data_IF_706282473986
#
_entry.id   IF_706282473986
#
_cell.length_a   1.000
_cell.length_b   1.000
_cell.length_c   1.000
_cell.angle_alpha   90.00
_cell.angle_beta   90.00
_cell.angle_gamma   90.00
#
_symmetry.space_group_name_H-M   'P 1'
#
loop_
_entity.id
_entity.type
_entity.pdbx_description
1 polymer ?
#
# COMPACT_ATOMS: atom_id res chain seq x y z
N UNK A 1 50.03 15.36 -2.94
CA UNK A 1 48.66 14.35 -2.82
C UNK A 1 47.94 14.70 -2.56
N UNK A 2 46.71 14.64 -4.08
CA UNK A 2 45.28 14.65 -3.77
C UNK A 2 44.23 13.69 -4.50
N UNK A 3 44.23 12.79 -3.73
CA UNK A 3 43.11 11.63 -4.49
C UNK A 3 41.93 11.65 -5.10
N UNK A 4 41.87 11.42 -6.10
CA UNK A 4 40.85 11.65 -7.36
C UNK A 4 40.27 10.87 -7.68
N UNK A 5 39.70 9.38 -6.67
CA UNK A 5 38.93 7.99 -6.60
C UNK A 5 37.99 8.27 -5.87
N UNK A 6 36.40 8.03 -5.71
CA UNK A 6 35.74 8.20 -6.78
C UNK A 6 34.12 8.47 -6.01
N UNK A 7 33.58 9.60 -5.94
CA UNK A 7 32.35 9.76 -6.07
C UNK A 7 31.44 8.42 -5.74
N UNK A 8 30.95 7.95 -5.19
CA UNK A 8 29.46 7.45 -5.01
C UNK A 8 28.92 7.27 -3.26
N UNK A 9 29.07 8.27 -2.54
CA UNK A 9 28.26 8.98 -1.52
C UNK A 9 27.44 10.10 -1.74
N UNK A 10 26.06 9.49 -1.93
CA UNK A 10 24.80 10.32 -1.88
C UNK A 10 24.10 10.76 -3.15
N UNK A 11 23.75 10.11 -3.96
CA UNK A 11 22.84 10.79 -4.52
C UNK A 11 20.99 9.84 -5.06
N UNK A 12 20.31 9.77 -4.25
CA UNK A 12 19.23 9.20 -4.75
C UNK A 12 18.02 10.00 -4.05
N UNK A 13 18.31 11.22 -4.79
CA UNK A 13 16.82 11.90 -4.88
C UNK A 13 15.46 11.63 -5.00
N UNK A 14 14.31 11.31 -4.33
CA UNK A 14 13.44 11.41 -4.87
C UNK A 14 12.19 11.01 -4.06
N UNK A 15 11.78 11.98 -2.88
CA UNK A 15 10.42 11.89 -2.23
C UNK A 15 10.29 13.74 -2.02
N UNK A 16 9.79 14.12 -3.07
CA UNK A 16 9.22 15.49 -2.88
C UNK A 16 7.49 15.29 -2.53
N UNK A 17 6.89 16.16 -1.79
CA UNK A 17 6.00 16.80 -1.38
C UNK A 17 4.93 16.99 -0.13
N UNK A 18 5.55 17.46 0.85
CA UNK A 18 4.57 18.04 1.90
C UNK A 18 4.40 19.91 1.68
N UNK A 19 3.83 20.72 0.82
CA UNK A 19 3.29 22.06 0.96
C UNK A 19 2.15 22.27 1.29
N UNK A 20 2.05 22.64 2.80
CA UNK A 20 0.79 23.44 3.26
C UNK A 20 0.39 24.10 2.35
N UNK A 21 -0.46 24.54 2.12
CA UNK A 21 -1.26 25.51 1.54
C UNK A 21 -3.27 25.36 0.94
N UNK A 22 -3.66 26.66 2.14
CA UNK A 22 -4.72 27.22 2.11
C UNK A 22 -6.05 26.69 1.02
N UNK A 23 -6.89 26.40 1.45
CA UNK A 23 -8.38 26.10 1.00
C UNK A 23 -8.40 26.72 0.06
N UNK A 24 -9.51 26.32 -1.26
CA UNK A 24 -11.10 26.04 -1.49
C UNK A 24 -11.47 24.48 -1.37
N UNK A 25 -12.76 24.77 -0.42
CA UNK A 25 -13.80 23.56 -0.31
C UNK A 25 -14.01 23.43 -2.23
N UNK A 26 -13.61 22.06 -2.63
CA UNK A 26 -14.15 21.09 -3.33
C UNK A 26 -13.51 19.77 -3.21
N UNK A 27 -15.17 19.19 -3.27
CA UNK A 27 -15.42 17.30 -3.16
C UNK A 27 -14.62 16.36 -3.67
N UNK A 28 -13.40 16.93 -4.36
CA UNK A 28 -12.49 15.62 -4.72
C UNK A 28 -11.96 14.60 -3.68
N UNK A 29 -12.27 13.71 -3.90
CA UNK A 29 -11.57 12.34 -2.91
C UNK A 29 -10.35 12.79 -3.15
N UNK A 30 -9.50 13.31 -2.22
CA UNK A 30 -7.82 13.18 -2.44
C UNK A 30 -7.42 11.96 -3.51
N UNK A 31 -6.06 12.79 -4.12
CA UNK A 31 -5.52 11.67 -4.84
C UNK A 31 -5.37 10.28 -4.46
N UNK A 32 -6.05 9.37 -4.31
CA UNK A 32 -5.93 7.89 -3.83
C UNK A 32 -4.42 7.46 -3.72
N UNK A 33 -3.64 7.82 -2.75
CA UNK A 33 -2.30 6.98 -3.04
C UNK A 33 -2.54 5.61 -3.06
N UNK A 34 -1.28 5.01 -3.69
CA UNK A 34 -1.03 3.43 -4.16
C UNK A 34 -1.79 2.48 -2.92
N UNK A 35 -1.14 3.08 -1.82
CA UNK A 35 -1.49 2.03 -0.21
C UNK A 35 -3.09 1.87 -0.90
N UNK A 36 -3.89 3.56 -0.69
CA UNK A 36 -5.71 3.38 -0.53
C UNK A 36 -5.71 2.57 -1.40
N UNK A 37 -5.49 2.16 -2.87
CA UNK A 37 -6.05 1.58 -4.08
C UNK A 37 -6.11 0.01 -3.26
N UNK A 38 -4.89 -0.08 -3.17
CA UNK A 38 -4.20 -1.44 -2.21
C UNK A 38 -5.51 -2.27 -1.34
N UNK A 39 -5.41 -1.39 -0.48
CA UNK A 39 -6.42 -1.09 0.76
C UNK A 39 -7.75 -1.52 0.25
N UNK A 40 -8.21 -0.58 -0.77
CA UNK A 40 -9.60 -0.57 -1.39
C UNK A 40 -10.15 -1.96 -1.94
N UNK A 41 -8.99 -2.73 -2.60
CA UNK A 41 -8.87 -3.69 -3.38
C UNK A 41 -9.15 -4.91 -2.46
N UNK A 42 -8.42 -4.67 -1.05
CA UNK A 42 -8.55 -5.98 -0.30
C UNK A 42 -9.77 -5.52 0.35
N UNK A 43 -10.18 -4.88 1.02
CA UNK A 43 -11.28 -4.35 1.54
C UNK A 43 -12.53 -5.26 0.47
N UNK A 44 -12.41 -5.06 -0.40
CA UNK A 44 -13.40 -6.07 -0.59
C UNK A 44 -13.97 -7.76 -1.18
N UNK A 45 -12.83 -7.98 0.32
CA UNK A 45 -12.45 -9.70 0.39
C UNK A 45 -11.71 -9.95 -0.89
N UNK A 46 -11.28 -9.29 -2.03
CA UNK A 46 -10.82 -10.12 -3.01
C UNK A 46 -9.00 -10.24 -2.20
N UNK A 47 -8.58 -11.47 -3.09
CA UNK A 47 -6.81 -11.59 -2.81
C UNK A 47 -6.40 -11.02 -4.16
N UNK A 48 -5.07 -10.21 -4.02
CA UNK A 48 -4.04 -9.54 -4.56
C UNK A 48 -2.50 -10.14 -5.02
N UNK A 49 -2.11 -10.35 -5.71
CA UNK A 49 -1.11 -10.97 -6.40
C UNK A 49 0.20 -9.12 -6.81
N UNK A 50 1.27 -9.98 -6.52
CA UNK A 50 2.09 -9.00 -7.46
C UNK A 50 2.00 -8.86 -8.75
N UNK A 51 1.52 -9.70 -9.66
CA UNK A 51 1.03 -9.68 -11.01
C UNK A 51 0.23 -8.81 -11.56
N UNK A 52 -1.49 -9.37 -10.09
CA UNK A 52 -2.66 -8.40 -10.33
C UNK A 52 -2.09 -7.30 -10.19
N UNK A 53 -1.65 -6.51 -9.15
CA UNK A 53 -1.19 -4.91 -8.72
C UNK A 53 -0.22 -4.71 -9.83
N UNK A 54 0.07 -5.28 -10.59
CA UNK A 54 1.12 -4.75 -11.68
C UNK A 54 0.29 -4.71 -13.09
N UNK A 55 -0.64 -5.36 -13.24
CA UNK A 55 -1.49 -5.57 -14.42
C UNK A 55 -2.54 -4.44 -14.15
N UNK A 56 -3.11 -4.62 -13.38
CA UNK A 56 -4.49 -3.44 -13.05
C UNK A 56 -4.06 -1.94 -12.23
N UNK A 57 -3.22 -2.25 -11.34
CA UNK A 57 -2.64 -0.63 -11.10
C UNK A 57 -1.20 -0.26 -10.92
N UNK A 58 -0.65 -1.14 -12.46
CA UNK A 58 0.83 -0.90 -12.26
C UNK A 58 2.02 -0.45 -11.15
N UNK A 59 1.32 -1.12 -10.16
CA UNK A 59 2.11 -1.16 -8.86
C UNK A 59 2.79 -2.37 -8.73
N UNK A 60 4.72 -1.57 -9.03
CA UNK A 60 5.85 -2.63 -9.01
C UNK A 60 5.89 -3.47 -7.74
N UNK A 61 6.04 -2.20 -6.69
CA UNK A 61 6.23 -2.43 -5.31
C UNK A 61 4.99 -2.44 -4.11
N UNK A 62 4.56 -4.45 -4.52
CA UNK A 62 2.84 -4.56 -3.92
C UNK A 62 3.64 -4.78 -2.40
N UNK A 63 4.91 -4.93 -2.11
CA UNK A 63 5.16 -5.96 -1.08
C UNK A 63 5.60 -5.30 0.36
N UNK A 64 5.74 -3.75 -0.14
CA UNK A 64 6.44 -2.51 0.54
C UNK A 64 4.66 -1.74 0.94
N UNK A 65 3.58 -1.92 0.23
CA UNK A 65 2.76 -1.32 0.56
C UNK A 65 1.95 -2.00 1.16
N UNK A 66 1.98 -3.47 1.04
CA UNK A 66 1.15 -4.90 2.11
C UNK A 66 2.18 -3.80 3.36
N UNK A 67 3.51 -3.54 3.18
CA UNK A 67 4.38 -3.59 4.77
C UNK A 67 3.77 -2.41 5.05
N UNK A 68 3.66 -1.18 4.64
CA UNK A 68 2.91 0.25 5.48
C UNK A 68 1.33 0.34 5.53
N UNK A 69 0.62 -1.11 5.36
CA UNK A 69 -0.59 -1.28 5.93
C UNK A 69 -0.89 -2.23 7.12
N UNK A 70 0.15 -2.81 6.96
CA UNK A 70 0.62 -3.69 8.25
C UNK A 70 1.03 -2.89 9.07
N UNK A 71 1.89 -1.65 9.00
CA UNK A 71 2.38 -0.83 10.21
C UNK A 71 1.48 -0.19 10.83
N UNK A 72 0.26 0.43 9.83
CA UNK A 72 -0.99 1.28 9.94
C UNK A 72 -2.04 0.07 10.84
N UNK A 73 -1.62 -1.11 11.57
CA UNK A 73 -2.65 -1.62 11.66
C UNK A 73 -3.65 -2.71 11.13
N UNK A 74 -3.28 -2.63 9.81
CA UNK A 74 -4.16 -3.88 9.11
C UNK A 74 -3.35 -5.00 8.92
N UNK A 75 -4.48 -6.05 9.61
CA UNK A 75 -4.13 -7.83 9.62
C UNK A 75 -3.66 -8.71 8.39
N UNK A 76 -2.99 -8.48 7.36
CA UNK A 76 -2.91 -8.80 6.26
C UNK A 76 -2.73 -9.99 5.81
N UNK A 77 -3.18 -10.99 5.26
CA UNK A 77 -2.36 -12.36 5.26
C UNK A 77 -1.43 -12.25 3.95
N UNK A 78 -0.36 -13.34 4.41
CA UNK A 78 0.22 -13.28 3.29
C UNK A 78 0.60 -14.80 2.55
N UNK A 79 0.42 -15.56 0.99
CA UNK A 79 0.99 -17.32 1.51
C UNK A 79 1.84 -16.84 0.09
N UNK A 80 3.12 -17.84 -0.06
CA UNK A 80 3.49 -18.37 -1.18
C UNK A 80 3.17 -19.66 -1.81
N UNK A 81 2.64 -19.23 -3.14
CA UNK A 81 2.41 -19.94 -3.90
C UNK A 81 3.01 -20.45 -5.09
N UNK A 82 2.96 -22.08 -5.28
CA UNK A 82 3.87 -22.19 -6.24
C UNK A 82 3.02 -22.81 -7.24
N UNK A 83 3.21 -21.66 -8.75
CA UNK A 83 2.21 -22.24 -9.67
C UNK A 83 3.38 -22.39 -11.33
N UNK A 84 2.84 -23.74 -12.03
CA UNK A 84 4.61 -23.34 -13.14
C UNK A 84 5.66 -23.36 -12.60
N UNK A 85 6.34 -23.96 -11.20
CA UNK A 85 7.56 -23.60 -10.81
C UNK A 85 7.72 -22.68 -10.63
N UNK A 86 6.80 -21.52 -10.51
CA UNK A 86 7.63 -20.26 -10.03
C UNK A 86 6.66 -19.93 -9.03
N UNK A 87 7.35 -19.41 -8.06
CA UNK A 87 6.57 -18.69 -6.48
C UNK A 87 6.24 -17.33 -6.60
N UNK A 88 5.13 -17.53 -6.51
CA UNK A 88 4.19 -16.01 -6.63
C UNK A 88 3.49 -15.76 -4.68
N UNK A 89 4.02 -14.23 -4.24
CA UNK A 89 2.85 -14.08 -2.98
C UNK A 89 1.56 -13.71 -3.29
N UNK A 90 1.01 -14.18 -2.77
CA UNK A 90 -0.21 -13.67 -2.45
C UNK A 90 -1.31 -13.11 -1.66
N UNK A 91 -1.44 -12.03 -1.21
CA UNK A 91 -2.10 -11.55 -0.01
C UNK A 91 -3.56 -11.17 0.02
N UNK A 92 -4.37 -11.21 0.93
CA UNK A 92 -5.61 -10.91 1.32
C UNK A 92 -5.49 -10.69 2.99
N UNK A 93 -7.03 -10.17 3.16
CA UNK A 93 -7.87 -9.30 4.72
C UNK A 93 -8.51 -11.15 5.12
N UNK A 94 -8.05 -11.49 6.14
CA UNK A 94 -9.32 -12.36 6.49
C UNK A 94 -10.58 -11.77 7.08
N UNK A 95 -11.80 -12.87 7.16
CA UNK A 95 -12.44 -11.98 7.44
C UNK A 95 -13.07 -11.55 8.47
N UNK A 96 -12.37 -11.90 10.08
CA UNK A 96 -12.10 -11.24 10.97
C UNK A 96 -12.05 -10.23 11.06
N UNK A 97 -11.17 -9.44 10.12
CA UNK A 97 -10.60 -8.32 9.84
C UNK A 97 -10.90 -7.38 8.97
N UNK A 98 -11.97 -7.83 8.38
CA UNK A 98 -12.84 -7.17 7.47
C UNK A 98 -14.11 -6.67 8.27
N UNK A 99 -15.07 -7.64 9.15
CA UNK A 99 -15.86 -7.61 10.23
C UNK A 99 -15.32 -7.26 11.51
N UNK A 100 -14.24 -6.63 11.93
CA UNK A 100 -13.41 -5.58 12.92
C UNK A 100 -13.70 -4.42 12.72
N UNK A 101 -13.93 -4.09 11.01
CA UNK A 101 -13.65 -2.86 10.56
C UNK A 101 -15.43 -1.86 10.66
N UNK A 102 -16.57 -3.13 10.75
CA UNK A 102 -17.49 -2.27 10.85
C UNK A 102 -18.40 -2.41 12.20
N UNK A 103 -17.91 -3.03 13.06
CA UNK A 103 -17.85 -2.24 14.60
C UNK A 103 -17.69 -1.35 14.95
N UNK A 104 -17.04 -0.12 14.32
CA UNK A 104 -16.55 0.89 15.61
C UNK A 104 -17.56 2.35 14.69
N UNK A 105 -18.19 1.66 13.93
CA UNK A 105 -19.49 2.73 13.32
C UNK A 105 -20.80 2.96 13.70
N UNK A 106 -20.89 2.40 14.99
CA UNK A 106 -22.35 1.95 15.27
C UNK A 106 -22.76 2.64 16.79
N UNK A 107 -21.69 3.24 17.47
CA UNK A 107 -22.26 4.03 19.14
C UNK A 107 -21.63 5.51 18.51
N UNK A 108 -22.47 5.91 18.05
CA UNK A 108 -23.09 7.28 18.07
C UNK A 108 -24.29 7.62 18.60
N UNK A 109 -24.74 7.54 20.16
CA UNK A 109 -25.70 8.10 20.21
C UNK A 109 -26.91 9.50 20.36
N UNK A 110 -27.76 9.35 19.99
CA UNK A 110 -28.31 10.15 21.43
C UNK A 110 -29.77 9.17 22.09
#
# INVERSE_FOLDING_TARGET
>A
MPNLLMIMLVQKEGFNMTTTANAPVTNEPAPKTQIEIVRAHLMTGATITTWDAYRFYQITCLAQRIHDLRSAGLVIQSEIVTHNDKRFSVYWLDEQTLLGSEMSNAEVTP
#
